data_IF_513092573471
#
_entry.id   IF_513092573471
#
_cell.length_a   1.000
_cell.length_b   1.000
_cell.length_c   1.000
_cell.angle_alpha   90.00
_cell.angle_beta   90.00
_cell.angle_gamma   90.00
#
_symmetry.space_group_name_H-M   'P 1'
#
loop_
_entity.id
_entity.type
_entity.pdbx_description
1 polymer ?
#
# COMPACT_ATOMS: atom_id res chain seq x y z
N UNK A 1 1.52 15.80 12.09
CA UNK A 1 2.83 15.20 11.28
C UNK A 1 3.25 15.82 10.38
N UNK A 2 4.43 16.05 10.14
CA UNK A 2 5.36 16.91 8.95
C UNK A 2 4.62 16.05 7.70
N UNK A 3 3.37 16.62 7.29
CA UNK A 3 2.86 16.15 5.42
C UNK A 3 4.42 16.19 4.76
N UNK A 4 4.96 15.56 4.54
CA UNK A 4 5.97 15.29 3.41
C UNK A 4 5.82 16.10 2.06
N UNK A 5 5.96 16.66 1.60
CA UNK A 5 5.52 17.56 0.39
C UNK A 5 5.42 17.24 -1.13
N UNK A 6 4.34 16.75 -1.61
CA UNK A 6 4.00 16.00 -2.81
C UNK A 6 5.34 15.88 -3.79
N UNK A 7 6.33 17.13 -3.79
CA UNK A 7 7.40 16.77 -4.50
C UNK A 7 8.39 15.63 -4.09
N UNK A 8 8.55 15.75 -2.46
CA UNK A 8 9.38 14.62 -1.71
C UNK A 8 9.10 13.58 -1.58
N UNK A 9 7.86 13.38 -2.17
CA UNK A 9 7.39 12.02 -2.15
C UNK A 9 7.68 11.18 -3.12
N UNK A 10 7.24 11.63 -4.50
CA UNK A 10 7.69 11.53 -5.79
C UNK A 10 9.48 11.72 -5.68
N UNK A 11 10.14 12.15 -4.92
CA UNK A 11 11.64 11.98 -4.92
C UNK A 11 11.82 10.79 -4.32
N UNK A 12 11.40 10.44 -3.13
CA UNK A 12 11.66 9.03 -2.43
C UNK A 12 11.02 7.81 -2.79
N UNK A 13 9.84 7.86 -3.82
CA UNK A 13 10.03 6.69 -5.29
C UNK A 13 10.84 6.69 -5.82
N UNK A 14 11.49 7.96 -6.79
CA UNK A 14 12.10 8.13 -7.25
C UNK A 14 13.64 7.17 -6.82
N UNK A 15 14.20 7.73 -6.06
CA UNK A 15 15.44 7.52 -4.88
C UNK A 15 14.98 5.95 -5.21
N UNK A 16 13.75 5.50 -4.87
CA UNK A 16 13.85 3.77 -4.02
C UNK A 16 14.10 3.14 -5.80
N UNK A 17 13.11 3.77 -6.74
CA UNK A 17 13.33 2.95 -8.50
C UNK A 17 15.22 3.29 -8.68
N UNK A 18 15.48 4.29 -8.45
CA UNK A 18 16.66 4.84 -8.93
C UNK A 18 18.02 3.82 -8.24
N UNK A 19 17.60 3.37 -6.94
CA UNK A 19 18.37 2.70 -6.78
C UNK A 19 18.02 1.47 -6.52
N UNK A 20 17.02 0.40 -6.88
CA UNK A 20 17.08 -0.33 -7.20
C UNK A 20 17.87 -0.74 -8.78
N UNK A 21 17.50 0.50 -9.76
CA UNK A 21 18.18 0.45 -11.31
C UNK A 21 19.46 0.52 -10.96
N UNK A 22 20.18 1.00 -9.82
CA UNK A 22 21.54 1.13 -9.67
C UNK A 22 22.13 -0.22 -9.74
N UNK A 23 21.47 -1.16 -8.09
CA UNK A 23 21.37 -1.77 -7.56
C UNK A 23 21.75 -3.09 -8.64
N UNK A 24 20.92 -3.43 -9.56
CA UNK A 24 20.78 -4.22 -10.69
C UNK A 24 21.98 -3.78 -11.79
N UNK A 25 22.31 -2.79 -12.22
CA UNK A 25 23.16 -2.60 -12.85
C UNK A 25 24.84 -3.18 -12.46
N UNK A 26 24.85 -2.86 -11.09
CA UNK A 26 25.92 -3.61 -10.65
C UNK A 26 26.13 -5.29 -10.39
N UNK A 27 25.47 -5.55 -11.07
CA UNK A 27 25.53 -7.65 -11.14
C UNK A 27 25.92 -7.66 -12.43
N UNK A 28 26.23 -9.27 -12.80
CA UNK A 28 26.94 -9.46 -13.73
C UNK A 28 25.41 -9.08 -15.17
N UNK A 29 25.90 -9.55 -16.21
CA UNK A 29 24.90 -9.80 -17.47
C UNK A 29 24.14 -10.54 -17.14
N UNK A 30 24.20 -11.54 -16.62
CA UNK A 30 23.63 -13.24 -16.36
C UNK A 30 22.62 -12.77 -15.45
N UNK A 31 22.78 -11.83 -15.07
CA UNK A 31 21.49 -11.05 -13.87
C UNK A 31 20.30 -10.01 -14.07
N UNK A 32 21.34 -9.59 -14.80
CA UNK A 32 20.70 -7.89 -15.72
C UNK A 32 19.28 -7.60 -16.52
N UNK A 33 18.68 -8.69 -16.46
CA UNK A 33 17.34 -9.43 -16.93
C UNK A 33 16.49 -9.29 -15.48
N UNK A 34 16.40 -7.99 -14.91
CA UNK A 34 15.22 -7.86 -14.12
C UNK A 34 14.26 -6.94 -14.60
N UNK A 35 14.26 -6.03 -15.99
CA UNK A 35 13.35 -5.48 -16.93
C UNK A 35 12.16 -6.17 -17.11
N UNK A 36 11.51 -7.25 -16.68
CA UNK A 36 10.43 -8.04 -16.90
C UNK A 36 9.56 -7.70 -15.63
N UNK A 37 10.37 -7.55 -14.53
CA UNK A 37 10.11 -6.80 -13.09
C UNK A 37 9.52 -5.66 -13.17
N UNK A 38 9.92 -4.27 -14.12
CA UNK A 38 9.29 -3.11 -13.76
C UNK A 38 7.81 -3.00 -14.28
N UNK A 39 7.49 -3.77 -15.45
CA UNK A 39 6.19 -3.59 -15.96
C UNK A 39 5.32 -4.00 -15.01
N UNK A 40 5.54 -5.25 -14.28
CA UNK A 40 4.98 -6.02 -13.21
C UNK A 40 4.66 -4.99 -11.41
N UNK A 41 5.78 -4.23 -11.43
CA UNK A 41 5.93 -3.27 -10.07
C UNK A 41 4.90 -2.51 -10.56
N UNK A 42 5.05 -1.57 -11.67
CA UNK A 42 4.41 -0.83 -12.61
C UNK A 42 2.67 -0.76 -12.72
N UNK A 43 2.78 -1.96 -12.84
CA UNK A 43 1.14 -2.85 -13.05
C UNK A 43 0.36 -2.83 -11.61
N UNK A 44 1.03 -3.21 -10.55
CA UNK A 44 0.60 -3.32 -9.34
C UNK A 44 0.61 -2.08 -8.51
N UNK A 45 1.51 -1.56 -8.68
CA UNK A 45 1.28 0.14 -8.50
C UNK A 45 -0.27 0.75 -9.09
N UNK A 46 -0.19 0.72 -10.67
CA UNK A 46 -1.22 1.85 -10.96
C UNK A 46 -2.55 0.93 -10.37
N UNK A 47 -2.96 -0.52 -9.73
CA UNK A 47 -3.73 -1.12 -9.52
C UNK A 47 -3.64 -0.63 -8.04
N UNK A 48 -3.00 -0.49 -7.18
CA UNK A 48 -2.86 0.40 -6.03
C UNK A 48 -3.23 1.79 -5.87
N UNK A 49 -2.83 2.52 -7.21
CA UNK A 49 -3.41 3.92 -7.13
C UNK A 49 -4.92 3.81 -7.33
N UNK A 50 -5.93 3.29 -8.28
CA UNK A 50 -7.13 2.71 -8.34
C UNK A 50 -7.66 2.42 -6.99
N UNK A 51 -7.22 1.43 -6.21
CA UNK A 51 -7.56 1.05 -5.00
C UNK A 51 -7.54 2.41 -4.11
N UNK A 52 -6.43 3.30 -3.98
CA UNK A 52 -6.11 4.13 -3.22
C UNK A 52 -7.70 5.41 -3.38
N UNK A 53 -7.71 5.71 -4.80
CA UNK A 53 -8.38 6.67 -5.45
C UNK A 53 -10.00 6.52 -4.74
N UNK A 54 -9.66 4.97 -4.83
CA UNK A 54 -11.57 4.50 -4.56
C UNK A 54 -11.63 4.65 -3.14
N UNK A 55 -10.91 4.26 -1.81
CA UNK A 55 -10.79 4.21 -0.75
C UNK A 55 -10.80 5.85 -0.37
N UNK A 56 -9.99 6.28 -0.65
CA UNK A 56 -9.96 7.94 -0.45
C UNK A 56 -11.19 9.25 -1.10
N UNK A 57 -11.91 8.14 -2.02
CA UNK A 57 -13.07 9.17 -2.80
C UNK A 57 -14.10 8.63 -1.63
N UNK A 58 -13.86 7.34 -1.30
CA UNK A 58 -15.30 7.22 -0.33
C UNK A 58 -14.94 7.72 1.02
N UNK A 59 -14.17 7.69 1.64
CA UNK A 59 -13.46 8.17 3.10
C UNK A 59 -13.98 9.87 2.83
N UNK A 60 -13.50 10.42 2.21
CA UNK A 60 -13.32 11.96 1.96
C UNK A 60 -14.90 12.27 1.87
N UNK A 61 -16.22 11.53 1.36
CA UNK A 61 -17.46 11.62 1.39
C UNK A 61 -17.62 11.22 2.89
N UNK A 62 -17.21 10.43 3.30
CA UNK A 62 -17.61 10.11 5.08
C UNK A 62 -16.77 11.39 6.16
N UNK A 63 -15.91 11.71 5.93
CA UNK A 63 -14.86 12.77 6.35
C UNK A 63 -14.19 13.53 5.58
N UNK A 64 -14.98 14.42 5.28
CA UNK A 64 -14.45 15.82 4.94
C UNK A 64 -12.54 16.63 5.69
N UNK A 65 -13.04 16.58 6.87
CA UNK A 65 -12.60 16.96 7.98
C UNK A 65 -10.99 15.88 8.18
N UNK A 66 -11.58 14.78 7.77
CA UNK A 66 -9.80 13.94 8.35
C UNK A 66 -8.74 14.40 7.23
N UNK A 67 -9.38 14.87 5.74
CA UNK A 67 -8.53 15.36 4.77
C UNK A 67 -7.96 16.57 4.90
N UNK A 68 -9.07 17.47 5.35
CA UNK A 68 -9.13 19.00 5.50
C UNK A 68 -7.69 19.12 6.75
N UNK A 69 -8.19 18.96 7.88
CA UNK A 69 -6.97 18.79 9.12
C UNK A 69 -5.93 17.64 9.06
N UNK A 70 -6.41 16.38 9.23
CA UNK A 70 -5.05 15.92 9.23
C UNK A 70 -4.68 15.08 8.05
N UNK A 71 -5.25 15.35 7.14
CA UNK A 71 -3.79 15.57 6.46
C UNK A 71 -3.39 16.45 5.73
N UNK A 72 -3.85 17.45 6.02
CA UNK A 72 -3.64 18.78 5.61
C UNK A 72 -3.63 19.60 3.72
N UNK A 73 -5.01 18.74 3.44
CA UNK A 73 -5.27 19.29 1.88
C UNK A 73 -6.18 20.15 2.20
N UNK A 74 -5.71 21.58 1.32
CA UNK A 74 -6.41 22.55 0.92
C UNK A 74 -8.12 22.40 0.22
N UNK A 75 -8.76 23.17 0.47
CA UNK A 75 -10.31 23.01 0.41
C UNK A 75 -9.90 23.37 -1.36
N UNK A 76 -9.37 24.34 -1.51
CA UNK A 76 -9.66 24.66 -3.14
C UNK A 76 -9.27 23.21 -4.11
N UNK A 77 -10.13 22.83 -4.86
CA UNK A 77 -10.19 21.86 -5.33
C UNK A 77 -10.16 20.58 -4.77
N UNK A 78 -10.84 19.95 -3.98
CA UNK A 78 -10.39 19.48 -2.69
C UNK A 78 -10.36 17.85 -3.29
N UNK A 79 -11.54 17.49 -3.87
CA UNK A 79 -11.76 16.38 -4.80
C UNK A 79 -10.55 15.84 -5.61
N UNK A 80 -9.39 17.19 -6.54
CA UNK A 80 -8.77 16.80 -7.29
C UNK A 80 -7.28 16.06 -5.92
N UNK A 81 -7.74 17.02 -5.05
CA UNK A 81 -6.36 16.92 -4.36
C UNK A 81 -6.48 15.38 -3.59
N UNK A 82 -7.81 14.53 -3.40
CA UNK A 82 -7.94 13.64 -2.94
C UNK A 82 -7.59 12.99 -3.79
N UNK A 83 -7.97 12.69 -5.00
CA UNK A 83 -7.74 11.77 -6.28
C UNK A 83 -6.29 11.79 -5.62
N UNK A 84 -5.30 13.13 -6.23
CA UNK A 84 -4.08 12.99 -6.45
C UNK A 84 -3.33 12.33 -5.18
N UNK A 85 -3.98 12.52 -3.71
CA UNK A 85 -3.34 11.67 -2.66
C UNK A 85 -3.43 10.44 -2.52
N UNK A 86 -4.69 10.14 -3.23
CA UNK A 86 -5.00 8.32 -2.97
C UNK A 86 -4.52 7.73 -4.09
N UNK A 87 -4.07 8.43 -4.95
CA UNK A 87 -3.37 7.71 -6.09
C UNK A 87 -1.88 8.05 -6.17
N UNK A 88 -1.07 8.65 -5.25
CA UNK A 88 0.46 8.64 -5.25
C UNK A 88 0.20 7.25 -4.07
N UNK A 89 -0.26 7.22 -3.02
CA UNK A 89 -0.25 6.61 -1.77
C UNK A 89 -0.51 5.33 -2.28
N UNK A 90 -2.01 4.93 -3.03
CA UNK A 90 -1.87 3.74 -3.54
C UNK A 90 -0.85 3.27 -4.71
N UNK A 91 -0.44 3.58 -5.32
CA UNK A 91 0.70 3.31 -6.61
C UNK A 91 2.04 3.42 -5.07
N UNK A 92 2.49 3.77 -4.19
CA UNK A 92 3.59 3.74 -3.90
C UNK A 92 3.42 2.14 -2.86
N UNK A 93 2.27 2.05 -2.18
CA UNK A 93 2.07 1.21 -1.77
C UNK A 93 1.82 -0.32 -2.49
N UNK A 94 1.36 -0.12 -3.73
CA UNK A 94 0.74 -1.68 -5.05
C UNK A 94 2.70 -1.22 -5.13
N UNK A 95 3.43 -0.58 -5.72
CA UNK A 95 4.90 -0.65 -5.83
C UNK A 95 5.56 -1.57 -5.13
N UNK A 96 5.53 -1.33 -4.05
CA UNK A 96 6.61 -1.71 -2.65
C UNK A 96 5.89 -3.05 -2.17
N UNK A 97 4.49 -2.97 -2.35
CA UNK A 97 3.91 -4.79 -1.84
C UNK A 97 4.46 -5.87 -3.15
N UNK A 98 4.30 -5.08 -3.68
CA UNK A 98 4.77 -6.14 -5.48
C UNK A 98 6.53 -6.14 -5.31
N UNK A 99 6.79 -5.47 -5.17
CA UNK A 99 8.62 -5.18 -4.53
C UNK A 99 9.37 -6.16 -3.64
N UNK A 100 7.84 -6.33 -2.65
CA UNK A 100 7.99 -7.50 -1.33
C UNK A 100 7.89 -9.06 -1.85
N UNK A 101 6.81 -8.89 -2.57
CA UNK A 101 6.65 -10.19 -3.14
C UNK A 101 7.39 -10.99 -3.91
N UNK A 102 8.55 -9.83 -5.04
CA UNK A 102 9.75 -9.99 -5.91
C UNK A 102 10.69 -10.45 -5.12
N UNK A 103 10.69 -10.08 -3.33
CA UNK A 103 12.08 -10.06 -2.70
C UNK A 103 11.33 -11.91 -2.13
N UNK A 104 9.82 -12.37 -1.35
CA UNK A 104 9.72 -13.04 -1.14
C UNK A 104 10.14 -14.39 -2.05
N UNK A 105 9.80 -14.43 -3.46
CA UNK A 105 10.32 -15.62 -4.16
C UNK A 105 11.97 -15.85 -3.86
N UNK A 106 12.18 -17.24 -4.29
CA UNK A 106 13.64 -18.26 -4.26
C UNK A 106 14.50 -17.45 -5.35
N UNK A 107 15.84 -17.67 -5.65
CA UNK A 107 16.73 -17.64 -6.72
C UNK A 107 16.99 -18.67 -6.98
N UNK A 108 15.85 -19.34 -8.21
CA UNK A 108 16.41 -20.30 -8.83
C UNK A 108 16.39 -19.82 -10.52
N UNK A 109 16.68 -20.75 -11.53
CA UNK A 109 17.56 -20.09 -12.78
C UNK A 109 16.34 -19.37 -14.02
N UNK A 110 15.01 -20.11 -13.90
CA UNK A 110 14.46 -19.65 -15.08
C UNK A 110 13.54 -18.81 -14.42
N UNK A 111 13.22 -17.24 -15.12
CA UNK A 111 13.02 -16.00 -14.54
C UNK A 111 11.44 -15.75 -15.07
N UNK A 112 11.27 -15.73 -16.70
CA UNK A 112 9.87 -15.44 -17.16
C UNK A 112 8.85 -16.23 -16.96
N UNK A 113 8.85 -17.25 -16.41
CA UNK A 113 7.94 -18.36 -15.92
C UNK A 113 7.48 -17.80 -14.59
N UNK A 114 8.17 -16.50 -14.15
CA UNK A 114 7.64 -16.38 -12.24
C UNK A 114 7.15 -15.12 -12.04
N UNK A 115 6.71 -14.19 -13.02
CA UNK A 115 6.36 -13.52 -12.97
C UNK A 115 4.22 -13.74 -12.93
N UNK A 116 4.44 -14.54 -14.06
CA UNK A 116 3.05 -15.43 -13.98
C UNK A 116 2.39 -16.19 -12.71
N UNK A 117 3.67 -16.62 -11.79
CA UNK A 117 3.29 -17.26 -10.55
C UNK A 117 2.91 -16.82 -9.34
N UNK A 118 3.38 -14.97 -9.42
CA UNK A 118 3.05 -13.94 -8.67
C UNK A 118 1.80 -13.24 -9.06
N UNK A 119 1.22 -13.28 -10.01
CA UNK A 119 0.35 -12.88 -10.57
C UNK A 119 -1.71 -13.14 -9.44
N UNK A 120 -1.59 -14.33 -9.28
CA UNK A 120 -2.54 -14.76 -8.53
C UNK A 120 -2.68 -14.22 -7.41
N UNK A 121 -1.63 -14.17 -6.76
CA UNK A 121 -1.71 -13.50 -5.37
C UNK A 121 -1.30 -12.36 -5.17
N UNK A 122 -0.59 -11.24 -6.20
CA UNK A 122 -1.11 -10.06 -5.79
C UNK A 122 -2.49 -9.23 -5.24
N UNK A 123 -4.07 -10.37 -5.83
CA UNK A 123 -5.04 -9.67 -5.58
C UNK A 123 -5.18 -9.93 -3.96
N UNK A 124 -4.52 -10.26 -3.13
CA UNK A 124 -4.56 -11.19 -1.77
C UNK A 124 -4.55 -9.71 -0.57
N UNK A 125 -3.13 -9.16 -1.07
CA UNK A 125 -2.95 -7.72 -0.44
C UNK A 125 -4.26 -6.78 -0.31
N UNK A 126 -4.71 -6.75 -1.42
CA UNK A 126 -5.58 -5.54 -1.73
C UNK A 126 -7.14 -6.01 -1.23
N UNK A 127 -6.99 -7.30 -1.07
CA UNK A 127 -8.48 -7.93 -0.47
C UNK A 127 -8.70 -7.84 0.72
N UNK A 128 -7.68 -8.28 1.30
CA UNK A 128 -7.32 -8.21 2.96
C UNK A 128 -7.22 -6.77 2.98
N UNK A 129 -6.68 -5.96 2.88
CA UNK A 129 -6.46 -4.63 2.78
C UNK A 129 -8.18 -4.12 3.27
N UNK A 130 -9.12 -4.26 2.16
CA UNK A 130 -10.34 -3.66 1.93
C UNK A 130 -11.02 -4.18 3.05
N UNK A 131 -10.98 -5.56 3.22
CA UNK A 131 -11.90 -6.45 3.80
C UNK A 131 -11.89 -5.69 6.06
N UNK A 132 -10.37 -5.74 5.84
CA UNK A 132 -9.35 -5.10 7.28
C UNK A 132 -10.08 -3.74 7.62
N UNK A 133 -9.81 -2.87 6.07
CA UNK A 133 -10.49 -1.44 6.27
C UNK A 133 -11.89 -1.59 6.59
N UNK A 134 -12.56 -2.61 5.96
CA UNK A 134 -14.28 -2.33 6.39
C UNK A 134 -14.55 -2.86 7.52
N UNK A 135 -13.93 -3.93 8.44
CA UNK A 135 -14.19 -4.56 9.80
C UNK A 135 -13.90 -3.25 10.67
N UNK A 136 -12.57 -2.67 10.65
CA UNK A 136 -12.13 -1.41 11.45
C UNK A 136 -12.82 -0.21 11.00
N UNK A 137 -13.54 -0.14 10.52
CA UNK A 137 -14.56 1.06 10.27
C UNK A 137 -16.06 0.46 10.94
N UNK A 138 -16.14 -0.46 10.92
CA UNK A 138 -17.42 -1.00 11.35
C UNK A 138 -17.21 -0.76 12.58
N UNK A 139 -16.11 -1.64 13.35
CA UNK A 139 -15.79 -1.95 14.88
C UNK A 139 -15.23 -0.62 15.69
N UNK A 140 -15.00 0.42 14.82
CA UNK A 140 -14.27 1.48 15.19
C UNK A 140 -15.15 2.25 16.10
N UNK A 141 -16.35 2.45 16.83
CA UNK A 141 -17.02 2.70 17.98
C UNK A 141 -16.67 1.83 19.03
N UNK A 142 -16.40 0.56 18.94
CA UNK A 142 -15.91 -0.87 19.86
C UNK A 142 -14.37 -0.02 20.39
N UNK A 143 -13.30 0.34 19.46
CA UNK A 143 -12.22 0.71 19.54
C UNK A 143 -11.64 1.68 20.27
N UNK A 144 -11.95 1.80 21.16
CA UNK A 144 -11.46 3.29 22.03
C UNK A 144 -9.98 3.30 21.58
N UNK A 145 -9.49 4.17 21.18
CA UNK A 145 -8.08 4.41 20.68
C UNK A 145 -8.00 5.37 22.43
N UNK A 146 -7.01 5.40 22.95
CA UNK A 146 -6.87 6.63 23.85
C UNK A 146 -6.82 7.91 22.97
N UNK A 147 -7.25 8.82 23.68
CA UNK A 147 -7.63 10.24 22.91
C UNK A 147 -6.02 11.30 22.73
N UNK A 148 -5.50 10.62 21.36
CA UNK A 148 -4.35 11.33 20.83
C UNK A 148 -4.71 11.85 19.93
N UNK A 149 -6.05 12.30 19.60
CA UNK A 149 -6.19 13.53 18.78
C UNK A 149 -6.51 15.38 19.46
N UNK A 150 -5.87 15.05 20.53
CA UNK A 150 -6.00 16.15 21.56
C UNK A 150 -6.44 17.52 21.03
N UNK A 151 -5.59 17.75 19.93
CA UNK A 151 -6.11 19.36 19.60
C UNK A 151 -7.36 19.39 18.51
N UNK A 152 -7.74 18.09 18.05
CA UNK A 152 -9.02 17.95 17.27
C UNK A 152 -10.64 18.34 17.78
N UNK A 153 -10.55 18.27 18.95
CA UNK A 153 -11.39 17.82 19.72
C UNK A 153 -11.92 19.36 20.22
N UNK A 154 -11.70 20.05 20.09
CA UNK A 154 -12.16 21.43 19.99
C UNK A 154 -12.07 21.77 18.76
N UNK A 155 -12.29 21.57 17.76
CA UNK A 155 -12.15 21.74 16.49
C UNK A 155 -13.57 21.00 15.66
N UNK A 156 -13.79 20.23 16.28
CA UNK A 156 -15.03 18.72 15.14
C UNK A 156 -15.95 19.03 16.31
N UNK A 157 -17.37 18.96 15.67
CA UNK A 157 -18.45 18.03 16.47
C UNK A 157 -18.49 17.20 16.39
N UNK A 158 -19.40 16.79 17.29
CA UNK A 158 -19.01 15.63 17.71
C UNK A 158 -19.51 14.35 17.09
N UNK A 159 -20.56 14.66 16.25
CA UNK A 159 -20.62 13.86 14.78
C UNK A 159 -19.50 14.04 13.80
N UNK A 160 -18.77 14.78 13.56
CA UNK A 160 -17.57 14.79 13.00
C UNK A 160 -16.39 14.12 13.46
N UNK A 161 -16.23 14.43 14.67
CA UNK A 161 -15.29 13.18 15.30
C UNK A 161 -15.70 11.67 15.42
N UNK A 162 -17.29 11.34 15.06
CA UNK A 162 -17.51 10.48 14.79
C UNK A 162 -17.17 10.06 13.42
N UNK A 163 -17.11 10.52 12.23
CA UNK A 163 -16.56 9.60 10.80
C UNK A 163 -15.46 9.93 10.70
N UNK A 164 -14.59 10.96 11.27
CA UNK A 164 -13.14 10.84 11.44
C UNK A 164 -12.76 9.78 11.93
N UNK A 165 -13.12 9.59 13.48
CA UNK A 165 -12.50 8.66 13.91
C UNK A 165 -12.41 7.21 13.19
N UNK A 166 -13.56 7.30 12.63
CA UNK A 166 -14.48 6.27 11.36
C UNK A 166 -12.92 5.78 10.48
N UNK A 167 -13.01 6.76 9.53
CA UNK A 167 -12.22 6.75 8.37
C UNK A 167 -11.31 6.52 8.27
N UNK A 168 -10.36 7.57 10.16
CA UNK A 168 -9.05 6.82 10.58
C UNK A 168 -9.12 5.38 10.90
N UNK A 169 -9.80 4.41 11.54
CA UNK A 169 -9.93 3.38 12.21
C UNK A 169 -9.92 2.86 10.26
N UNK A 170 -10.69 3.14 9.23
CA UNK A 170 -10.94 2.47 7.94
C UNK A 170 -8.99 2.28 7.50
N UNK A 171 -8.19 3.17 7.23
CA UNK A 171 -7.22 3.87 6.82
C UNK A 171 -6.15 2.68 7.93
N UNK A 172 -6.36 2.87 8.65
CA UNK A 172 -5.72 1.59 9.95
C UNK A 172 -5.35 0.34 9.31
N UNK A 173 -7.03 -0.50 9.16
CA UNK A 173 -7.36 -1.49 9.07
C UNK A 173 -6.68 -1.55 7.34
N UNK A 174 -6.67 -0.85 6.72
CA UNK A 174 -6.02 -1.36 5.17
C UNK A 174 -4.74 -1.64 5.41
N UNK A 175 -3.97 -0.51 6.11
CA UNK A 175 -2.76 -1.21 6.65
C UNK A 175 -2.18 -2.36 7.07
N UNK A 176 -3.17 -2.55 8.02
CA UNK A 176 -2.87 -4.15 8.60
C UNK A 176 -3.24 -5.11 7.66
N UNK A 177 -4.13 -4.70 7.02
CA UNK A 177 -4.11 -6.12 6.39
C UNK A 177 -3.61 -6.92 5.18
N UNK A 178 -2.97 -5.34 4.10
CA UNK A 178 -2.10 -5.45 3.49
C UNK A 178 -0.43 -6.11 4.05
N UNK A 179 -0.14 -5.25 5.06
CA UNK A 179 1.01 -5.89 5.54
C UNK A 179 1.01 -7.15 6.07
N UNK A 180 0.01 -7.67 6.79
CA UNK A 180 -0.47 -9.19 7.61
C UNK A 180 -0.46 -9.97 6.39
N UNK A 181 -1.15 -9.82 5.33
CA UNK A 181 -1.11 -10.97 3.53
C UNK A 181 0.19 -10.65 2.78
N UNK A 182 0.42 -9.14 2.94
CA UNK A 182 2.11 -9.43 2.46
C UNK A 182 2.55 -10.42 3.00
N UNK A 183 3.17 -10.84 4.42
CA UNK A 183 3.99 -11.36 5.32
C UNK A 183 3.34 -12.71 5.19
N UNK A 184 2.24 -13.02 5.13
CA UNK A 184 1.74 -14.60 5.01
C UNK A 184 2.36 -15.35 3.90
N UNK A 185 2.04 -14.27 2.92
CA UNK A 185 1.80 -14.99 1.31
C UNK A 185 3.91 -14.58 0.64
N UNK A 186 4.39 -13.92 1.28
CA UNK A 186 5.96 -13.97 1.76
C UNK A 186 6.59 -14.82 2.20
N UNK A 187 6.22 -15.34 3.06
CA UNK A 187 6.25 -16.33 3.96
C UNK A 187 6.16 -17.92 3.41
N UNK A 188 4.63 -18.40 2.68
CA UNK A 188 4.06 -19.20 1.71
C UNK A 188 5.04 -19.49 0.65
N UNK A 189 5.34 -18.35 -0.04
CA UNK A 189 6.04 -18.63 -1.52
C UNK A 189 8.07 -19.07 -0.86
N UNK A 190 7.83 -18.83 0.45
CA UNK A 190 9.19 -19.34 0.79
C UNK A 190 9.66 -20.61 1.30
N UNK A 191 7.72 -21.16 2.02
CA UNK A 191 8.01 -22.52 1.88
C UNK A 191 8.02 -23.57 0.94
N UNK A 192 7.00 -23.04 0.07
CA UNK A 192 7.18 -24.10 -1.09
C UNK A 192 7.86 -24.20 -2.06
N UNK A 193 9.01 -23.73 -1.71
CA UNK A 193 10.13 -24.05 -2.61
C UNK A 193 10.90 -24.58 -1.93
N UNK A 194 11.28 -23.96 -0.39
CA UNK A 194 12.06 -25.47 0.61
C UNK A 194 11.60 -26.74 0.27
N UNK A 195 10.10 -27.21 -0.06
CA UNK A 195 10.05 -28.34 0.02
C UNK A 195 9.98 -29.03 -1.49
N UNK A 196 9.65 -28.34 -2.74
CA UNK A 196 10.52 -28.74 -3.74
C UNK A 196 12.35 -29.13 -4.17
N UNK A 197 12.80 -28.00 -3.11
CA UNK A 197 14.00 -28.74 -3.43
C UNK A 197 14.36 -30.14 -2.60
N UNK A 198 13.92 -30.84 -1.65
CA UNK A 198 13.96 -31.44 -0.64
C UNK A 198 13.37 -32.97 -1.01
N UNK A 199 12.59 -32.96 -1.89
CA UNK A 199 12.11 -34.32 -2.65
C UNK A 199 12.77 -34.56 -3.88
N UNK A 200 14.07 -35.75 -3.22
CA UNK A 200 14.66 -35.95 -4.14
C UNK A 200 13.88 -36.71 -5.88
N UNK A 201 14.31 -36.55 -6.75
CA UNK A 201 13.52 -37.06 -8.19
C UNK A 201 13.16 -38.35 -8.42
#
# INVERSE_FOLDING_TARGET
MLAIPVPYRFLILGIFIITMLLWDLRHPPSQRYRWQEYPFILGVGCVGAIVGVGNDLITSWLSPEYFLYFKGLPAELFLWNVILLGSQAGFAAGAVGSGILLLGRPVSQNRTHRIATLVPWVKWPFVSAIATGTLFGLFSHHLHWPQSFGDLDGLLEPNQAHWFHTVWMIHIGLYAGAVVSLCVISIHLRYRVSRHLSDPP
#
